data_IF_492116300134
#
_entry.id   IF_492116300134
#
_cell.length_a   1.000
_cell.length_b   1.000
_cell.length_c   1.000
_cell.angle_alpha   90.00
_cell.angle_beta   90.00
_cell.angle_gamma   90.00
#
_symmetry.space_group_name_H-M   'P 1'
#
loop_
_entity.id
_entity.type
_entity.pdbx_description
1 polymer ?
#
# COMPACT_ATOMS: atom_id res chain seq x y z
N UNK A 1 -31.99 9.39 -2.22
CA UNK A 1 -30.74 9.08 -1.79
C UNK A 1 -29.85 9.73 -2.58
N UNK A 2 -28.63 9.92 -2.23
CA UNK A 2 -27.46 10.45 -3.12
C UNK A 2 -26.54 9.28 -3.61
N UNK A 3 -26.42 9.67 -4.68
CA UNK A 3 -25.72 8.92 -5.60
C UNK A 3 -23.83 8.73 -4.79
N UNK A 4 -23.57 7.64 -4.61
CA UNK A 4 -22.00 7.80 -3.72
C UNK A 4 -21.20 8.55 -4.83
N UNK A 5 -20.25 9.44 -4.37
CA UNK A 5 -19.46 10.12 -5.16
C UNK A 5 -18.77 9.10 -5.83
N UNK A 6 -18.11 9.16 -7.43
CA UNK A 6 -17.17 8.02 -7.71
C UNK A 6 -15.52 8.16 -7.32
N UNK A 7 -14.74 7.02 -6.89
CA UNK A 7 -13.80 7.32 -6.61
C UNK A 7 -12.82 7.72 -7.46
N UNK A 8 -12.11 9.04 -7.91
CA UNK A 8 -11.99 9.23 -9.34
C UNK A 8 -9.77 9.72 -9.00
N UNK A 9 -9.81 9.35 -7.25
CA UNK A 9 -8.33 9.45 -6.97
C UNK A 9 -7.69 8.14 -6.52
N UNK A 10 -8.61 6.73 -7.03
CA UNK A 10 -7.98 5.53 -5.71
C UNK A 10 -8.60 4.38 -6.98
N UNK A 11 -8.25 4.88 -8.26
CA UNK A 11 -8.13 3.63 -9.39
C UNK A 11 -6.78 3.22 -9.87
N UNK A 12 -6.80 1.87 -9.94
CA UNK A 12 -5.34 1.37 -10.72
C UNK A 12 -6.84 0.45 -11.43
N UNK A 13 -6.22 0.42 -12.84
CA UNK A 13 -7.03 -0.35 -13.76
C UNK A 13 -6.28 -1.53 -13.50
N UNK A 14 -7.07 -2.81 -13.74
CA UNK A 14 -6.46 -4.10 -13.47
C UNK A 14 -5.10 -4.27 -13.96
N UNK A 15 -5.24 -4.54 -15.30
CA UNK A 15 -3.67 -4.68 -15.99
C UNK A 15 -2.83 -3.59 -15.58
N UNK A 16 -2.74 -2.53 -14.33
CA UNK A 16 -1.73 -1.94 -14.32
C UNK A 16 -1.04 -2.33 -12.63
N UNK A 17 -2.42 -2.87 -11.86
CA UNK A 17 -2.27 -3.67 -10.94
C UNK A 17 -1.53 -4.90 -10.49
N UNK A 18 -1.71 -5.61 -11.80
CA UNK A 18 -1.10 -7.17 -11.92
C UNK A 18 0.45 -7.02 -12.65
N UNK A 19 0.57 -5.37 -13.52
CA UNK A 19 1.98 -5.49 -13.89
C UNK A 19 3.00 -4.96 -12.78
N UNK A 20 2.55 -4.48 -11.85
CA UNK A 20 2.86 -4.19 -10.14
C UNK A 20 3.08 -5.20 -9.78
N UNK A 21 2.42 -6.04 -9.21
CA UNK A 21 2.78 -7.43 -8.74
C UNK A 21 3.62 -8.38 -9.34
N UNK A 22 3.10 -8.38 -10.83
CA UNK A 22 4.38 -8.89 -11.39
C UNK A 22 5.83 -8.85 -11.45
N UNK A 23 6.14 -7.36 -10.95
CA UNK A 23 6.99 -7.11 -10.93
C UNK A 23 7.78 -6.88 -9.69
N UNK A 24 6.55 -6.69 -8.29
CA UNK A 24 7.23 -7.44 -7.09
C UNK A 24 7.66 -9.36 -7.37
N UNK A 25 6.62 -9.89 -7.79
CA UNK A 25 7.13 -11.23 -7.71
C UNK A 25 8.24 -11.41 -8.27
N UNK A 26 8.75 -11.09 -9.69
CA UNK A 26 10.06 -11.62 -9.63
C UNK A 26 11.20 -10.49 -10.09
N UNK A 27 11.18 -9.45 -8.97
CA UNK A 27 12.59 -8.64 -8.77
C UNK A 27 12.56 -8.34 -7.38
N UNK A 28 11.73 -8.32 -6.50
CA UNK A 28 11.55 -7.77 -4.54
C UNK A 28 11.37 -9.02 -4.01
N UNK A 29 10.52 -10.11 -4.58
CA UNK A 29 10.20 -11.16 -3.67
C UNK A 29 11.42 -11.94 -3.70
N UNK A 30 12.31 -12.36 -4.75
CA UNK A 30 13.32 -13.70 -4.61
C UNK A 30 14.44 -13.20 -4.41
N UNK A 31 14.55 -11.72 -3.54
CA UNK A 31 15.80 -10.83 -3.15
C UNK A 31 15.13 -10.59 -1.45
N UNK A 32 14.07 -11.14 -1.10
CA UNK A 32 13.35 -11.52 0.24
C UNK A 32 13.15 -12.60 0.66
N UNK A 33 13.45 -13.82 -0.27
CA UNK A 33 12.99 -14.96 0.04
C UNK A 33 14.94 -15.89 0.10
N UNK A 34 15.67 -14.65 -0.41
CA UNK A 34 16.78 -15.41 -0.15
C UNK A 34 17.49 -14.97 1.11
N UNK A 35 17.05 -14.17 2.09
CA UNK A 35 17.14 -13.38 3.49
C UNK A 35 16.73 -14.77 4.16
N UNK A 36 15.61 -15.32 4.15
CA UNK A 36 15.67 -16.88 4.94
C UNK A 36 14.99 -17.83 4.24
N UNK A 37 15.48 -18.82 3.70
CA UNK A 37 15.32 -19.95 2.79
C UNK A 37 13.80 -20.68 3.41
N UNK A 38 14.36 -20.45 4.73
CA UNK A 38 12.59 -21.42 5.83
C UNK A 38 11.52 -20.75 5.68
N UNK A 39 11.51 -19.70 5.17
CA UNK A 39 10.33 -18.91 4.77
C UNK A 39 9.80 -18.42 3.47
N UNK A 40 8.58 -18.25 3.48
CA UNK A 40 8.65 -17.20 2.05
C UNK A 40 8.09 -16.02 2.77
N UNK A 41 8.75 -14.89 1.71
CA UNK A 41 7.62 -13.41 1.78
C UNK A 41 6.45 -13.55 1.54
N UNK A 42 5.69 -12.82 2.37
CA UNK A 42 4.17 -12.62 2.47
C UNK A 42 4.06 -12.09 0.89
N UNK A 43 2.76 -12.29 -0.07
CA UNK A 43 2.85 -11.62 -1.29
C UNK A 43 1.74 -10.87 -1.08
N UNK A 44 0.91 -10.98 0.47
CA UNK A 44 -0.50 -10.10 1.19
C UNK A 44 -0.41 -10.48 2.07
N UNK A 45 -1.63 -9.29 2.44
CA UNK A 45 -2.01 -9.49 3.91
C UNK A 45 -3.72 -9.66 4.01
N UNK A 46 -4.41 -10.82 4.69
CA UNK A 46 -5.46 -10.44 4.60
C UNK A 46 -6.45 -9.82 6.24
N UNK A 47 -7.55 -9.23 5.48
CA UNK A 47 -8.12 -8.65 6.15
C UNK A 47 -9.71 -9.00 6.25
N UNK A 48 -10.14 -9.77 7.58
CA UNK A 48 -10.94 -10.13 7.54
C UNK A 48 -12.40 -9.39 8.48
N UNK A 49 -12.35 -8.44 8.89
CA UNK A 49 -13.08 -7.70 9.15
C UNK A 49 -13.12 -6.19 9.22
N UNK A 50 -13.74 -5.61 7.33
CA UNK A 50 -13.94 -4.46 6.60
C UNK A 50 -14.45 -3.62 7.60
N UNK A 51 -15.20 -4.08 8.31
CA UNK A 51 -15.87 -2.41 8.93
C UNK A 51 -14.78 -2.28 10.27
N UNK A 52 -13.94 -2.57 11.32
CA UNK A 52 -13.70 -2.74 12.19
C UNK A 52 -12.11 -1.86 11.39
N UNK A 53 -11.58 -2.49 10.29
CA UNK A 53 -10.43 -1.99 9.56
C UNK A 53 -10.95 -0.21 8.93
N UNK A 54 -12.08 -0.46 8.32
CA UNK A 54 -12.19 1.19 8.08
C UNK A 54 -12.16 2.06 9.32
N UNK A 55 -12.99 1.18 10.28
CA UNK A 55 -13.37 2.55 11.55
C UNK A 55 -11.72 2.41 11.97
N UNK A 56 -11.02 1.87 12.51
CA UNK A 56 -9.76 1.93 13.09
C UNK A 56 -8.83 2.82 12.05
N UNK A 57 -8.65 2.87 10.77
CA UNK A 57 -8.40 3.64 9.76
C UNK A 57 -8.96 5.13 9.89
N UNK A 58 -9.94 5.27 9.84
CA UNK A 58 -10.74 6.77 10.74
C UNK A 58 -9.87 7.14 11.56
N UNK A 59 -10.08 6.21 12.94
CA UNK A 59 -9.52 6.96 13.82
C UNK A 59 -8.46 7.29 13.84
N UNK A 60 -7.31 6.56 13.10
CA UNK A 60 -6.20 7.25 12.80
C UNK A 60 -5.78 7.94 11.67
N UNK A 61 -7.13 8.78 11.09
CA UNK A 61 -6.35 10.20 10.39
C UNK A 61 -7.63 10.95 10.92
N UNK A 62 -8.52 10.72 11.71
CA UNK A 62 -9.26 12.27 12.59
C UNK A 62 -8.42 13.36 12.07
N UNK A 63 -7.55 13.19 13.35
CA UNK A 63 -6.57 14.53 13.82
C UNK A 63 -5.28 14.45 12.78
N UNK A 64 -4.65 13.46 12.44
CA UNK A 64 -3.60 13.17 11.42
C UNK A 64 -3.95 13.61 9.84
N UNK A 65 -5.13 13.39 9.90
CA UNK A 65 -5.05 13.84 8.09
C UNK A 65 -4.80 12.43 6.89
N UNK A 66 -3.77 12.39 7.21
CA UNK A 66 -2.88 11.64 6.21
C UNK A 66 -3.03 10.36 7.14
N UNK A 67 -2.48 9.02 6.36
CA UNK A 67 -1.67 7.99 6.51
C UNK A 67 -0.70 7.44 5.92
N UNK A 68 0.18 6.63 6.70
CA UNK A 68 0.99 6.05 6.46
C UNK A 68 0.94 5.17 7.13
N UNK A 69 1.54 3.88 5.91
CA UNK A 69 1.75 2.07 5.92
C UNK A 69 3.36 1.90 5.99
N UNK A 70 4.00 1.69 7.22
CA UNK A 70 5.31 1.30 7.26
C UNK A 70 5.48 -0.13 7.01
N UNK A 71 6.22 -0.47 6.24
CA UNK A 71 6.87 -1.85 6.51
C UNK A 71 7.92 -1.92 7.85
N UNK A 72 7.45 -3.23 8.71
CA UNK A 72 8.12 -3.74 9.81
C UNK A 72 8.75 -4.96 10.00
N UNK A 73 9.74 -5.47 10.44
CA UNK A 73 10.32 -6.80 10.24
C UNK A 73 10.20 -7.12 12.37
N UNK A 74 10.39 -8.33 12.99
CA UNK A 74 10.14 -8.41 14.04
C UNK A 74 11.80 -8.78 14.56
N UNK A 75 12.36 -9.28 13.44
CA UNK A 75 13.91 -9.38 13.77
C UNK A 75 14.33 -8.93 12.62
N UNK A 76 15.65 -8.23 12.72
CA UNK A 76 16.22 -7.48 11.59
C UNK A 76 17.25 -8.59 10.74
N UNK A 77 17.05 -8.83 9.54
CA UNK A 77 17.26 -9.27 8.53
C UNK A 77 16.86 -10.85 8.51
N UNK A 78 15.35 -10.78 8.77
CA UNK A 78 14.36 -11.51 8.74
C UNK A 78 13.52 -11.05 7.78
N UNK A 79 12.99 -12.19 6.95
CA UNK A 79 11.53 -11.61 5.38
C UNK A 79 10.36 -11.39 6.27
N UNK A 80 9.88 -11.78 7.62
CA UNK A 80 8.78 -11.29 8.27
C UNK A 80 8.62 -10.45 8.04
N UNK A 81 8.34 -9.72 7.30
CA UNK A 81 7.85 -8.45 6.98
C UNK A 81 6.00 -8.37 7.29
N UNK A 82 5.80 -7.35 8.44
CA UNK A 82 4.32 -6.85 9.35
C UNK A 82 4.41 -5.21 8.22
N UNK A 83 2.84 -5.47 8.37
CA UNK A 83 2.43 -4.07 7.67
C UNK A 83 2.23 -2.94 9.44
N UNK A 84 2.44 -1.60 9.42
CA UNK A 84 2.12 -1.25 10.65
C UNK A 84 1.31 0.47 9.87
N UNK A 85 0.22 0.91 10.22
CA UNK A 85 -0.64 1.91 9.81
C UNK A 85 -0.71 2.86 10.92
N UNK A 86 0.08 3.76 10.65
CA UNK A 86 0.16 5.20 11.46
C UNK A 86 -1.03 6.44 10.65
N UNK A 87 -1.60 7.44 11.38
CA UNK A 87 -1.59 8.74 11.10
C UNK A 87 -0.44 9.85 10.95
N UNK A 88 -0.45 10.46 10.18
CA UNK A 88 0.63 11.36 10.34
C UNK A 88 0.12 12.42 9.55
N UNK A 89 0.44 13.87 10.34
CA UNK A 89 0.21 15.31 9.97
C UNK A 89 0.86 15.88 8.55
N UNK A 90 2.04 15.35 8.38
CA UNK A 90 3.00 15.31 7.11
C UNK A 90 3.95 14.43 6.63
N UNK A 91 4.81 14.16 5.61
CA UNK A 91 5.80 12.78 4.91
C UNK A 91 6.95 13.19 5.93
N UNK A 92 6.88 14.12 6.68
CA UNK A 92 8.32 14.65 8.00
C UNK A 92 8.24 14.18 8.86
N UNK A 93 6.79 13.52 9.66
CA UNK A 93 6.18 13.76 11.20
C UNK A 93 6.41 12.07 11.53
N UNK A 94 7.02 12.09 12.11
CA UNK A 94 6.95 10.53 13.20
C UNK A 94 5.46 10.49 13.63
N UNK A 95 5.19 9.01 13.43
CA UNK A 95 3.67 8.78 14.19
C UNK A 95 3.68 8.96 15.72
N UNK A 96 2.30 9.40 16.45
CA UNK A 96 2.23 9.07 17.96
C UNK A 96 1.68 7.80 18.20
N UNK A 97 0.90 6.88 16.88
CA UNK A 97 0.32 5.62 17.56
C UNK A 97 0.75 4.85 16.36
N UNK A 98 0.40 3.11 16.64
CA UNK A 98 0.75 2.60 15.12
C UNK A 98 -0.36 1.54 15.64
N UNK A 99 -0.67 1.43 14.75
CA UNK A 99 -1.96 -0.11 14.60
C UNK A 99 -0.91 -1.21 13.38
N UNK A 100 -0.82 -2.33 13.95
CA UNK A 100 -0.08 -3.81 13.29
C UNK A 100 -1.10 -4.35 13.00
N UNK A 101 -0.87 -4.52 11.26
CA UNK A 101 -2.09 -5.63 11.54
C UNK A 101 -1.05 -7.16 11.46
N UNK A 102 -2.22 -7.88 12.29
CA UNK A 102 -1.83 -9.10 12.58
C UNK A 102 -2.11 -10.33 11.95
N UNK A 103 -1.70 -11.33 12.20
CA UNK A 103 -2.07 -12.56 11.55
C UNK A 103 -3.23 -13.32 11.40
N UNK A 104 -4.14 -12.89 12.04
CA UNK A 104 -5.70 -12.56 12.34
C UNK A 104 -6.54 -11.81 10.49
N UNK A 105 -5.53 -11.07 10.49
CA UNK A 105 -6.06 -9.53 9.67
C UNK A 105 -7.16 -8.89 10.49
N UNK A 106 -6.39 -8.94 11.73
CA UNK A 106 -7.51 -7.32 12.49
C UNK A 106 -5.53 -6.22 12.47
N UNK A 107 -6.61 -4.79 13.43
CA UNK A 107 -5.46 -4.26 13.37
C UNK A 107 -5.34 -4.25 15.16
N UNK A 108 -4.19 -3.75 15.59
CA UNK A 108 -4.01 -4.31 16.87
C UNK A 108 -3.25 -3.04 16.63
N UNK A 109 -3.67 -2.01 17.92
CA UNK A 109 -3.00 -0.92 18.51
C UNK A 109 -1.20 -1.13 19.13
N UNK A 110 -0.59 -0.61 18.71
CA UNK A 110 0.89 -1.46 19.63
C UNK A 110 1.61 -0.41 20.26
N UNK A 111 2.43 -0.21 20.96
CA UNK A 111 3.46 0.98 21.42
C UNK A 111 4.16 1.72 20.46
N UNK A 112 4.20 2.88 20.61
CA UNK A 112 5.47 3.16 19.60
C UNK A 112 6.36 3.50 19.83
N UNK A 113 7.14 2.27 20.94
CA UNK A 113 8.48 2.03 20.63
C UNK A 113 8.67 0.92 20.29
N UNK A 114 7.54 -0.10 20.22
CA UNK A 114 7.64 -1.28 19.33
C UNK A 114 7.51 -1.05 17.95
N UNK A 115 6.66 0.03 17.28
CA UNK A 115 6.45 0.30 15.68
C UNK A 115 7.89 0.91 15.64
N UNK A 116 8.47 1.80 16.17
CA UNK A 116 9.60 2.19 15.81
C UNK A 116 10.70 0.76 15.80
N UNK A 117 10.81 -0.13 16.66
CA UNK A 117 11.88 -0.97 16.81
C UNK A 117 11.18 -1.76 15.44
N UNK A 118 9.97 -2.73 15.51
CA UNK A 118 9.59 -3.07 14.03
C UNK A 118 10.36 -2.29 12.56
N UNK A 119 9.93 -1.32 12.51
CA UNK A 119 10.83 -0.06 11.57
C UNK A 119 12.39 0.00 11.53
N UNK A 120 12.68 0.05 12.51
CA UNK A 120 14.01 0.31 12.22
C UNK A 120 14.74 -1.43 11.86
N UNK A 121 13.61 -2.61 12.02
CA UNK A 121 14.43 -3.50 11.92
C UNK A 121 14.18 -4.10 10.69
N UNK A 122 13.32 -3.51 9.73
CA UNK A 122 12.93 -3.38 8.27
C UNK A 122 14.12 -2.56 7.29
N UNK A 123 14.28 -0.99 8.28
CA UNK A 123 14.95 -0.25 7.82
C UNK A 123 16.41 -1.19 7.64
N UNK A 124 17.26 -1.41 8.92
CA UNK A 124 18.54 -1.99 8.72
C UNK A 124 18.58 -3.36 7.66
N UNK A 125 17.67 -4.29 7.62
CA UNK A 125 17.72 -5.89 7.46
C UNK A 125 17.30 -5.50 5.93
N UNK A 126 16.35 -5.35 5.68
CA UNK A 126 15.13 -5.92 4.28
C UNK A 126 15.62 -4.50 3.72
N UNK A 127 15.36 -3.50 3.90
CA UNK A 127 15.62 -1.76 3.38
C UNK A 127 16.56 -2.01 2.16
N UNK A 128 17.68 -2.32 2.49
CA UNK A 128 19.27 -2.09 1.55
C UNK A 128 18.93 -3.39 0.54
N UNK A 129 18.34 -4.64 1.10
CA UNK A 129 18.60 -5.88 0.22
C UNK A 129 17.79 -5.88 -0.92
N UNK A 130 16.39 -4.74 -0.45
CA UNK A 130 15.22 -4.60 -1.77
C UNK A 130 15.94 -3.68 -2.53
N UNK A 131 16.35 -2.13 -2.21
CA UNK A 131 17.39 -1.09 -2.63
C UNK A 131 18.38 -1.71 -3.54
N UNK A 132 18.86 -2.97 -3.72
CA UNK A 132 19.83 -3.50 -4.26
C UNK A 132 19.09 -4.72 -5.61
N UNK A 133 17.92 -4.24 -5.77
CA UNK A 133 17.11 -5.04 -6.92
C UNK A 133 16.89 -4.50 -7.74
N UNK A 134 17.01 -2.88 -8.14
CA UNK A 134 16.70 -2.29 -8.99
C UNK A 134 17.54 -1.16 -9.33
N UNK A 135 17.64 -0.72 -10.46
CA UNK A 135 18.36 0.28 -11.08
C UNK A 135 18.34 1.59 -10.19
N UNK A 136 17.20 2.03 -9.78
CA UNK A 136 16.67 3.36 -9.51
C UNK A 136 17.71 3.65 -7.91
N UNK A 137 18.02 3.22 -7.61
CA UNK A 137 19.48 3.67 -6.37
C UNK A 137 19.24 3.24 -5.53
N UNK A 138 19.91 3.31 -4.47
CA UNK A 138 20.11 2.72 -3.25
C UNK A 138 18.88 3.06 -2.53
N UNK A 139 17.70 3.51 -2.47
CA UNK A 139 17.49 4.39 -1.40
C UNK A 139 15.48 3.74 -1.45
N UNK A 140 15.30 2.66 -1.05
CA UNK A 140 14.14 1.94 -1.30
C UNK A 140 12.76 2.45 -0.10
N UNK A 141 11.64 2.29 -0.41
CA UNK A 141 10.39 2.32 0.70
C UNK A 141 10.54 2.55 1.73
N UNK A 142 10.92 3.21 2.77
CA UNK A 142 10.01 3.32 3.86
C UNK A 142 8.84 3.06 4.51
N UNK A 143 8.10 3.53 3.38
CA UNK A 143 6.49 3.68 3.85
C UNK A 143 5.75 4.32 3.02
N UNK A 144 4.44 3.86 2.60
CA UNK A 144 3.24 4.06 1.76
C UNK A 144 2.72 5.46 2.34
N UNK A 145 2.44 6.51 1.57
CA UNK A 145 1.68 7.72 1.85
C UNK A 145 0.67 8.15 1.31
N UNK A 146 -0.63 8.09 1.86
CA UNK A 146 -1.88 8.37 1.46
C UNK A 146 -2.14 9.35 2.03
N UNK A 147 -2.34 10.80 1.02
CA UNK A 147 -3.36 11.93 1.44
C UNK A 147 -4.50 11.45 1.60
N UNK A 148 -4.94 12.66 2.66
CA UNK A 148 -6.59 12.51 3.00
C UNK A 148 -7.43 12.05 2.21
N UNK A 149 -7.77 12.88 1.36
CA UNK A 149 -8.78 13.10 0.27
C UNK A 149 -8.41 11.31 -0.39
N UNK A 150 -7.65 10.61 -0.58
CA UNK A 150 -7.17 9.56 -1.19
C UNK A 150 -7.48 8.36 -0.51
N UNK A 151 -7.27 8.51 0.81
CA UNK A 151 -7.58 7.56 1.63
C UNK A 151 -9.13 7.46 2.10
N UNK A 152 -9.37 8.67 2.47
CA UNK A 152 -11.07 8.67 1.95
C UNK A 152 -11.79 8.06 1.38
N UNK A 153 -11.79 8.45 0.12
CA UNK A 153 -12.52 7.86 -0.88
C UNK A 153 -11.92 6.09 -0.93
N UNK A 154 -10.91 5.69 -1.17
CA UNK A 154 -10.35 3.91 -0.49
C UNK A 154 -11.32 3.67 0.17
N UNK A 155 -11.95 4.61 1.44
CA UNK A 155 -12.36 3.62 2.46
C UNK A 155 -13.69 3.88 1.86
N UNK A 156 -13.99 5.31 1.53
CA UNK A 156 -15.16 5.07 0.80
C UNK A 156 -15.97 4.10 -0.03
N UNK A 157 -14.93 3.49 -1.00
CA UNK A 157 -15.22 2.74 -2.16
C UNK A 157 -15.25 1.48 -1.41
N UNK A 158 -14.39 1.34 -0.36
CA UNK A 158 -14.34 -0.49 0.20
C UNK A 158 -15.89 -0.06 1.09
N UNK A 159 -16.27 0.48 1.54
CA UNK A 159 -17.60 0.54 2.30
C UNK A 159 -18.61 0.44 1.67
N UNK A 160 -18.57 1.04 0.25
CA UNK A 160 -19.41 1.55 -0.97
C UNK A 160 -19.81 -0.08 -1.36
N UNK A 161 -18.71 -1.08 -1.53
CA UNK A 161 -18.51 -2.37 -1.92
C UNK A 161 -19.17 -3.61 -0.93
N UNK A 162 -18.69 -2.85 0.16
CA UNK A 162 -19.08 -4.18 1.28
C UNK A 162 -20.56 -3.83 1.46
N UNK A 163 -21.22 -3.27 1.25
CA UNK A 163 -22.21 -2.24 1.95
C UNK A 163 -23.50 -3.26 1.08
N UNK A 164 -23.17 -3.22 -0.57
CA UNK A 164 -23.65 -3.75 -1.47
C UNK A 164 -23.36 -5.57 -1.25
N UNK A 165 -22.80 -5.99 -0.19
CA UNK A 165 -22.40 -6.99 -0.38
C UNK A 165 -21.47 -7.79 -1.58
N UNK A 166 -21.19 -7.00 -2.62
CA UNK A 166 -20.12 -7.27 -3.11
C UNK A 166 -18.81 -7.82 -3.11
N UNK A 167 -18.31 -8.01 -1.90
CA UNK A 167 -16.90 -8.38 -1.23
C UNK A 167 -17.46 -8.64 0.28
N UNK A 168 -16.64 -9.85 0.54
CA UNK A 168 -16.14 -10.13 2.07
C UNK A 168 -15.31 -10.24 2.74
N UNK A 169 -14.13 -9.85 2.31
CA UNK A 169 -13.31 -9.33 2.95
C UNK A 169 -12.12 -8.80 1.94
N UNK A 170 -10.79 -8.09 2.43
CA UNK A 170 -9.84 -7.24 2.21
C UNK A 170 -8.67 -8.10 1.81
N UNK A 171 -7.39 -7.49 1.29
CA UNK A 171 -6.23 -7.77 1.23
C UNK A 171 -5.62 -6.85 1.05
N UNK A 172 -4.27 -6.30 1.46
CA UNK A 172 -3.90 -5.50 1.42
C UNK A 172 -2.20 -6.58 0.33
N UNK A 173 -1.89 -6.36 -0.81
CA UNK A 173 -0.70 -6.58 -1.29
C UNK A 173 0.17 -6.50 -1.29
N UNK A 174 1.30 -6.85 -1.34
CA UNK A 174 3.01 -6.15 -1.86
C UNK A 174 2.92 -6.27 -3.25
N UNK A 175 3.36 -5.00 -3.77
CA UNK A 175 3.26 -4.47 -5.11
C UNK A 175 4.75 -3.74 -5.24
N UNK A 176 4.81 -4.01 -6.60
CA UNK A 176 6.01 -2.74 -6.89
C UNK A 176 6.14 -1.81 -7.57
N UNK A 177 6.31 -0.55 -8.06
CA UNK A 177 6.22 0.56 -9.37
C UNK A 177 6.62 -0.55 -9.96
N UNK A 178 6.44 -0.47 -11.28
CA UNK A 178 7.29 -0.96 -12.17
C UNK A 178 8.35 -0.01 -12.87
N UNK A 179 9.25 -0.07 -13.82
CA UNK A 179 9.86 0.76 -14.46
C UNK A 179 9.10 1.59 -15.37
N UNK A 180 10.50 2.49 -15.76
CA UNK A 180 9.93 3.90 -16.36
C UNK A 180 9.22 4.02 -17.60
N UNK A 181 8.87 2.55 -18.29
CA UNK A 181 8.34 2.42 -19.89
C UNK A 181 7.08 1.80 -19.69
N UNK A 182 7.13 0.81 -18.07
CA UNK A 182 5.74 0.05 -18.00
C UNK A 182 4.59 1.20 -17.75
N UNK A 183 5.30 2.46 -16.12
CA UNK A 183 5.05 3.23 -15.56
C UNK A 183 4.65 4.38 -16.45
N UNK A 184 4.90 4.50 -17.72
CA UNK A 184 4.81 5.80 -18.02
C UNK A 184 3.83 5.66 -19.25
N UNK A 185 3.65 4.59 -19.77
CA UNK A 185 2.63 4.12 -20.69
C UNK A 185 1.09 4.12 -19.85
N UNK A 186 0.92 4.03 -18.42
CA UNK A 186 0.31 4.40 -17.65
C UNK A 186 -0.50 6.08 -17.34
N UNK A 187 0.84 6.64 -17.42
CA UNK A 187 0.53 8.20 -17.05
C UNK A 187 0.98 8.93 -18.48
N UNK A 188 -0.21 9.08 -19.62
CA UNK A 188 -0.55 9.92 -20.79
C UNK A 188 -0.01 10.88 -19.76
N UNK A 189 1.06 11.76 -20.78
CA UNK A 189 2.00 12.81 -20.36
C UNK A 189 2.25 13.52 -18.91
N UNK A 190 2.61 12.64 -17.80
CA UNK A 190 3.46 13.09 -16.72
C UNK A 190 4.56 12.71 -17.07
N UNK A 191 5.38 13.37 -16.29
CA UNK A 191 6.85 12.95 -15.71
C UNK A 191 6.15 11.78 -14.57
N UNK A 192 7.11 11.06 -15.66
CA UNK A 192 7.05 9.77 -14.59
C UNK A 192 7.33 9.39 -13.41
N UNK A 193 6.74 8.68 -12.77
CA UNK A 193 7.36 9.03 -10.85
C UNK A 193 8.65 8.73 -10.74
N UNK A 194 9.20 9.66 -10.07
CA UNK A 194 10.16 10.02 -9.44
C UNK A 194 10.96 8.33 -8.16
N UNK A 195 9.83 7.52 -8.12
CA UNK A 195 10.04 6.54 -7.26
C UNK A 195 9.66 4.92 -7.84
N UNK A 196 10.39 4.42 -9.12
CA UNK A 196 10.30 3.61 -9.82
C UNK A 196 10.69 2.61 -9.12
N UNK A 197 9.89 1.07 -9.70
CA UNK A 197 10.92 -0.12 -9.37
C UNK A 197 10.46 -0.15 -7.73
N UNK A 198 10.44 1.11 -6.56
CA UNK A 198 10.21 1.09 -5.18
C UNK A 198 9.02 -0.18 -4.96
N UNK A 199 9.07 -0.90 -3.58
CA UNK A 199 8.20 -1.39 -2.81
C UNK A 199 6.97 -0.78 -2.33
N UNK A 200 5.57 -0.80 -2.57
CA UNK A 200 4.48 -0.59 -2.57
C UNK A 200 3.29 -1.76 -1.71
N UNK A 201 2.47 -0.88 -1.87
CA UNK A 201 1.17 -1.51 -1.60
C UNK A 201 -0.09 -1.53 -2.14
N UNK A 202 -1.49 -2.12 -2.51
CA UNK A 202 -2.35 -2.53 -2.92
C UNK A 202 -3.30 -2.78 -2.20
N UNK A 203 -4.53 -1.73 -2.25
CA UNK A 203 -5.60 -2.69 -1.55
C UNK A 203 -6.15 -3.38 -2.70
N UNK A 204 -7.08 -4.78 -2.46
CA UNK A 204 -7.22 -5.16 -3.74
C UNK A 204 -8.67 -6.01 -2.78
N UNK A 205 -10.04 -6.53 -3.35
CA UNK A 205 -10.80 -7.00 -3.02
C UNK A 205 -11.01 -9.00 -2.53
N UNK A 206 -11.77 -9.44 -1.41
CA UNK A 206 -11.80 -11.03 -1.38
C UNK A 206 -13.34 -11.05 -1.95
N UNK A 207 -13.56 -11.80 -2.62
CA UNK A 207 -15.62 -12.50 -2.70
C UNK A 207 -15.25 -14.05 -3.15
N UNK A 208 -16.10 -14.80 -1.37
CA UNK A 208 -16.07 -16.02 -1.37
C UNK A 208 -14.82 -16.71 -1.23
N UNK A 209 -13.86 -16.36 -0.26
CA UNK A 209 -12.77 -16.91 -0.24
C UNK A 209 -11.65 -16.36 -1.51
N UNK A 210 -12.15 -15.47 -2.21
CA UNK A 210 -11.02 -15.74 -4.04
C UNK A 210 -11.18 -14.22 -4.20
N UNK A 211 -9.13 -14.25 -4.19
CA UNK A 211 -9.04 -12.44 -4.95
C UNK A 211 -9.54 -12.20 -5.88
N UNK A 212 -10.14 -10.93 -5.86
CA UNK A 212 -11.04 -10.05 -6.77
C UNK A 212 -10.40 -8.66 -7.12
N UNK A 213 -10.69 -8.27 -8.59
CA UNK A 213 -10.52 -6.96 -8.39
C UNK A 213 -12.15 -6.09 -9.04
N UNK A 214 -11.55 -4.70 -8.68
CA UNK A 214 -12.82 -3.79 -8.51
C UNK A 214 -13.87 -4.13 -10.57
N UNK A 215 -12.85 -4.40 -11.34
CA UNK A 215 -13.73 -4.54 -12.37
C UNK A 215 -14.80 -5.92 -12.39
N UNK A 216 -14.33 -6.94 -12.09
CA UNK A 216 -14.99 -8.32 -11.87
C UNK A 216 -16.03 -7.92 -10.67
N UNK A 217 -16.02 -7.53 -9.31
CA UNK A 217 -16.94 -7.24 -8.11
C UNK A 217 -17.87 -5.87 -8.60
N UNK A 218 -17.58 -5.10 -10.04
CA UNK A 218 -18.42 -3.82 -9.89
C UNK A 218 -18.18 -3.29 -11.74
N UNK A 219 -18.26 -3.87 -12.55
CA UNK A 219 -18.29 -3.63 -13.91
C UNK A 219 -18.38 -2.31 -14.36
N UNK A 220 -19.38 -2.08 -13.85
CA UNK A 220 -20.39 -0.89 -14.15
C UNK A 220 -19.88 0.55 -13.75
N UNK A 221 -19.39 0.26 -12.54
CA UNK A 221 -18.91 1.49 -11.51
C UNK A 221 -17.85 1.67 -11.98
N UNK A 222 -16.74 0.27 -12.28
CA UNK A 222 -15.24 -0.01 -12.86
C UNK A 222 -15.78 1.19 -13.97
N UNK A 223 -16.52 1.06 -15.11
CA UNK A 223 -16.28 1.63 -16.36
C UNK A 223 -16.79 2.81 -16.00
N UNK A 224 -17.47 3.35 -15.25
CA UNK A 224 -17.88 4.67 -14.78
C UNK A 224 -16.88 5.33 -14.27
N UNK A 225 -16.07 5.19 -13.32
CA UNK A 225 -14.86 5.64 -12.44
C UNK A 225 -14.10 5.50 -13.40
N UNK A 226 -13.84 4.79 -14.65
CA UNK A 226 -12.59 4.74 -15.75
C UNK A 226 -12.80 6.14 -16.41
N UNK A 227 -14.09 6.44 -17.01
CA UNK A 227 -14.15 7.31 -18.09
C UNK A 227 -13.96 8.68 -17.10
N UNK A 228 -14.74 8.81 -15.69
CA UNK A 228 -14.20 10.03 -15.39
C UNK A 228 -13.47 10.31 -15.09
N UNK A 229 -12.05 9.14 -14.59
CA UNK A 229 -10.90 10.11 -14.13
C UNK A 229 -9.94 10.11 -15.49
N UNK A 230 -10.46 10.00 -17.17
CA UNK A 230 -9.98 10.25 -18.24
C UNK A 230 -10.16 11.41 -18.25
N UNK A 231 -11.30 11.95 -17.72
CA UNK A 231 -11.75 13.47 -17.78
C UNK A 231 -11.00 14.17 -16.66
N UNK A 232 -10.47 13.82 -16.11
CA UNK A 232 -9.55 14.33 -14.35
C UNK A 232 -7.98 14.01 -14.07
N UNK A 233 -8.06 14.29 -12.75
CA UNK A 233 -6.52 13.97 -12.24
C UNK A 233 -6.99 12.53 -12.11
N UNK A 234 -6.18 11.23 -12.67
CA UNK A 234 -5.80 10.08 -11.90
C UNK A 234 -5.14 10.40 -10.68
N UNK A 235 -5.86 9.61 -9.43
CA UNK A 235 -4.68 9.33 -8.41
C UNK A 235 -4.93 7.76 -8.16
N UNK A 236 -3.99 6.80 -7.54
CA UNK A 236 -3.78 5.75 -7.35
C UNK A 236 -4.35 5.05 -6.26
N UNK A 237 -5.16 4.03 -6.34
CA UNK A 237 -4.85 2.88 -5.20
C UNK A 237 -3.79 2.44 -4.18
N UNK A 238 -2.68 2.85 -4.89
CA UNK A 238 -1.50 2.74 -4.28
C UNK A 238 -0.56 3.63 -2.78
N UNK A 239 -0.86 4.47 -2.91
CA UNK A 239 -0.29 6.13 -2.50
C UNK A 239 0.85 6.10 -2.57
N UNK A 240 1.84 6.91 -2.07
CA UNK A 240 2.88 7.35 -2.20
C UNK A 240 4.39 6.45 -2.27
N UNK A 241 4.85 6.05 -2.54
CA UNK A 241 6.10 5.08 -2.15
C UNK A 241 6.86 6.44 -1.15
N UNK A 242 7.56 6.28 0.31
CA UNK A 242 8.25 7.13 0.55
C UNK A 242 9.55 6.52 0.91
N UNK A 243 10.59 7.48 0.27
CA UNK A 243 11.99 7.13 0.58
C UNK A 243 12.19 7.30 2.15
N UNK A 244 12.91 6.86 2.73
CA UNK A 244 13.83 7.37 4.04
C UNK A 244 14.84 8.63 3.74
N UNK A 245 14.84 9.68 4.76
CA UNK A 245 15.37 10.39 4.44
C UNK A 245 16.81 10.80 3.74
N UNK A 246 17.34 11.08 3.21
CA UNK A 246 19.08 11.33 2.65
C UNK A 246 19.51 10.66 4.16
N UNK A 247 20.56 9.82 3.77
CA UNK A 247 21.78 10.23 5.23
C UNK A 247 22.48 11.27 5.63
N UNK A 248 22.20 12.25 6.69
CA UNK A 248 22.88 13.19 7.13
C UNK A 248 24.28 13.02 7.19
N UNK A 249 25.01 12.95 6.00
CA UNK A 249 26.25 12.65 5.46
C UNK A 249 26.85 14.16 6.76
N UNK A 250 27.76 13.95 7.43
CA UNK A 250 28.54 15.08 7.67
C UNK A 250 28.92 15.76 6.76
N UNK A 251 27.95 17.47 7.15
CA UNK A 251 28.61 18.46 6.87
C UNK A 251 29.42 19.36 7.39
#
# INVERSE_FOLDING_TARGET
MDKPELPIRTFIPTHVGDARQNWYKTKKKPMLDRLDASIKAPENFSIRDIKAFIANIEKLIEKSRNLAVYFGVETEGKQDVVLLFAGIKRWSNLPNTYYLLNKEGGLEEISVEEGNTLRNNYQNGIQPVLGRSTDDGDIETEYVFFEKDIIAEILGEIRFQEGKKRIDGLKVQLVSYANKEAEGGFFRNRDAPKYLERLSIMFTYTKDGRDTNFEDIDRVRYEETREEQNKGKSGLNSGNPIPPPPSRGDI
#
